data_IF_237602747835
#
_entry.id   IF_237602747835
#
_cell.length_a   1.000
_cell.length_b   1.000
_cell.length_c   1.000
_cell.angle_alpha   90.00
_cell.angle_beta   90.00
_cell.angle_gamma   90.00
#
_symmetry.space_group_name_H-M   'P 1'
#
loop_
_entity.id
_entity.type
_entity.pdbx_description
1 polymer ?
#
# COMPACT_ATOMS: atom_id res chain seq x y z
N UNK A 1 5.44 23.35 -1.42
CA UNK A 1 4.78 22.29 -0.21
C UNK A 1 5.98 21.34 -1.14
N UNK A 2 6.63 21.55 -2.30
CA UNK A 2 7.80 20.70 -2.68
C UNK A 2 8.79 20.16 -2.11
N UNK A 3 9.56 21.40 -1.56
CA UNK A 3 10.83 21.48 -0.89
C UNK A 3 10.66 20.38 0.53
N UNK A 4 9.95 20.52 1.21
CA UNK A 4 9.86 19.50 2.15
C UNK A 4 9.71 18.26 2.21
N UNK A 5 9.05 17.64 1.27
CA UNK A 5 8.66 16.14 0.68
C UNK A 5 10.09 15.68 0.09
N UNK A 6 10.44 16.52 -0.19
CA UNK A 6 12.14 16.11 -0.82
C UNK A 6 12.87 15.87 0.46
N UNK A 7 12.89 16.79 1.12
CA UNK A 7 13.84 16.16 2.36
C UNK A 7 13.08 14.98 2.82
N UNK A 8 12.05 14.89 3.20
CA UNK A 8 11.58 13.75 3.96
C UNK A 8 12.10 12.43 3.55
N UNK A 9 12.04 12.22 2.00
CA UNK A 9 12.56 11.30 0.91
C UNK A 9 13.88 10.89 1.65
N UNK A 10 14.86 11.67 1.27
CA UNK A 10 16.08 11.77 1.39
C UNK A 10 16.51 11.55 2.56
N UNK A 11 16.12 11.51 3.82
CA UNK A 11 16.30 11.27 5.19
C UNK A 11 15.98 9.72 5.53
N UNK A 12 15.43 8.89 4.63
CA UNK A 12 14.59 7.86 5.22
C UNK A 12 15.43 6.51 3.90
N UNK A 13 16.29 6.90 3.06
CA UNK A 13 17.28 6.24 2.54
C UNK A 13 18.11 5.19 3.65
N UNK A 14 18.47 3.94 3.62
CA UNK A 14 19.01 2.76 4.80
C UNK A 14 20.54 4.08 5.14
N UNK A 15 21.25 4.60 4.76
CA UNK A 15 22.95 5.29 4.83
C UNK A 15 22.80 6.26 5.33
N UNK A 16 22.06 6.85 5.84
CA UNK A 16 21.96 7.91 6.87
C UNK A 16 21.86 8.35 8.48
N UNK A 17 21.94 6.68 8.55
CA UNK A 17 22.15 6.54 11.01
C UNK A 17 23.57 6.45 10.33
N UNK A 18 24.39 6.02 9.74
CA UNK A 18 25.71 5.95 10.06
C UNK A 18 26.43 7.53 10.39
N UNK A 19 25.72 8.27 10.54
CA UNK A 19 26.03 9.74 10.66
C UNK A 19 25.16 10.26 12.21
N UNK A 20 25.87 10.71 13.03
CA UNK A 20 25.02 10.88 14.39
C UNK A 20 23.85 11.86 13.92
N UNK A 21 22.67 11.95 14.79
CA UNK A 21 21.66 12.42 14.89
C UNK A 21 21.89 13.27 15.73
N UNK A 22 21.80 15.01 14.60
CA UNK A 22 21.64 15.74 15.33
C UNK A 22 20.53 16.31 16.64
N UNK A 23 20.89 17.20 17.55
CA UNK A 23 19.43 17.67 18.52
C UNK A 23 18.17 18.04 17.36
N UNK A 24 19.15 19.00 16.52
CA UNK A 24 17.85 19.31 15.46
C UNK A 24 16.88 18.34 14.46
N UNK A 25 18.20 17.37 13.93
CA UNK A 25 17.22 16.53 13.61
C UNK A 25 15.93 15.42 14.37
N UNK A 26 16.54 15.59 15.87
CA UNK A 26 15.52 14.47 16.70
C UNK A 26 14.48 15.45 17.31
N UNK A 27 14.68 16.86 17.37
CA UNK A 27 13.84 17.77 17.94
C UNK A 27 12.49 17.74 16.35
N UNK A 28 13.09 17.70 15.34
CA UNK A 28 12.37 17.74 14.32
C UNK A 28 11.75 16.27 14.25
N UNK A 29 12.14 15.09 14.17
CA UNK A 29 11.31 13.97 14.45
C UNK A 29 10.19 13.56 15.58
N UNK A 30 10.86 14.22 16.30
CA UNK A 30 10.05 13.95 17.84
C UNK A 30 8.51 14.80 17.57
N UNK A 31 8.58 16.06 17.14
CA UNK A 31 7.78 16.86 16.42
C UNK A 31 6.79 16.30 15.61
N UNK A 32 7.22 15.39 14.25
CA UNK A 32 6.45 15.04 13.74
C UNK A 32 5.64 13.74 14.08
N UNK A 33 6.32 12.68 14.91
CA UNK A 33 5.62 11.72 15.77
C UNK A 33 5.24 12.14 16.76
N UNK A 34 4.80 12.95 17.49
CA UNK A 34 3.88 13.85 18.39
C UNK A 34 2.72 14.11 17.60
N UNK A 35 2.93 15.27 16.67
CA UNK A 35 1.66 16.01 16.09
C UNK A 35 0.43 15.36 14.95
N UNK A 36 1.73 13.78 14.63
CA UNK A 36 0.73 12.95 13.93
C UNK A 36 -0.28 12.00 14.68
N UNK A 37 0.52 11.61 15.94
CA UNK A 37 -0.48 10.62 16.71
C UNK A 37 -1.35 10.99 17.61
N UNK A 38 -0.93 12.35 18.55
CA UNK A 38 -1.63 13.69 19.26
C UNK A 38 -3.43 14.22 18.36
N UNK A 39 -2.92 14.34 17.50
CA UNK A 39 -3.96 14.34 16.33
C UNK A 39 -5.10 13.49 16.29
N UNK A 40 -4.85 11.98 16.46
CA UNK A 40 -5.18 10.97 16.39
C UNK A 40 -6.07 10.39 17.64
N UNK A 41 -5.24 10.64 18.84
CA UNK A 41 -5.46 10.16 19.84
C UNK A 41 -6.67 11.14 21.13
N UNK A 42 -6.42 12.79 19.87
CA UNK A 42 -7.49 13.77 20.42
C UNK A 42 -8.13 14.04 19.96
N UNK A 43 -8.57 13.46 18.72
CA UNK A 43 -9.60 13.53 17.71
C UNK A 43 -11.22 14.00 18.12
N UNK A 44 -11.47 14.93 17.86
CA UNK A 44 -12.74 15.71 18.48
C UNK A 44 -13.94 15.70 17.41
N UNK A 45 -13.50 14.80 16.16
CA UNK A 45 -14.55 14.52 14.90
C UNK A 45 -14.66 13.04 15.11
N UNK A 46 -16.09 12.80 14.59
CA UNK A 46 -16.44 11.28 14.50
C UNK A 46 -16.64 10.70 12.97
N UNK A 47 -16.59 9.93 12.55
CA UNK A 47 -16.91 9.34 11.26
C UNK A 47 -18.44 8.65 10.82
N UNK A 48 -18.83 9.55 9.85
CA UNK A 48 -20.42 9.00 9.81
C UNK A 48 -20.45 7.87 8.53
N UNK A 49 -21.57 6.94 9.38
CA UNK A 49 -21.49 5.71 8.60
C UNK A 49 -23.21 4.86 8.64
N UNK A 50 -23.60 4.36 7.73
CA UNK A 50 -24.44 3.49 7.85
C UNK A 50 -24.17 1.93 7.55
N UNK A 51 -25.15 1.22 8.07
CA UNK A 51 -25.49 -0.21 8.14
C UNK A 51 -26.16 -1.07 6.80
N UNK A 52 -25.22 -1.59 5.74
CA UNK A 52 -26.01 -2.43 4.65
C UNK A 52 -26.20 -3.65 4.76
N UNK A 53 -26.62 -4.15 3.74
CA UNK A 53 -26.71 -5.45 3.68
C UNK A 53 -25.36 -5.73 2.91
N UNK A 54 -24.97 -7.20 3.33
CA UNK A 54 -23.63 -7.75 2.96
C UNK A 54 -23.49 -8.38 1.35
N UNK A 55 -23.28 -8.23 0.60
CA UNK A 55 -22.79 -8.06 -0.27
C UNK A 55 -21.40 -8.49 -0.72
N UNK A 56 -20.93 -10.04 -1.45
CA UNK A 56 -19.68 -10.67 -1.31
C UNK A 56 -19.14 -10.02 -2.64
N UNK A 57 -19.56 -9.33 -3.56
CA UNK A 57 -18.96 -8.68 -4.47
C UNK A 57 -18.37 -7.00 -4.06
N UNK A 58 -18.76 -6.55 -3.13
CA UNK A 58 -18.27 -4.92 -2.74
C UNK A 58 -17.02 -5.78 -2.22
N UNK A 59 -16.39 -6.52 -1.99
CA UNK A 59 -15.51 -6.73 -1.11
C UNK A 59 -14.42 -7.39 -2.18
N UNK A 60 -15.13 -8.45 -2.34
CA UNK A 60 -13.87 -9.51 -3.37
C UNK A 60 -14.49 -9.87 -4.90
N UNK A 61 -13.35 -9.39 -5.43
CA UNK A 61 -13.64 -9.49 -7.04
C UNK A 61 -13.00 -10.81 -7.40
N UNK A 62 -13.58 -11.18 -8.97
CA UNK A 62 -13.22 -12.68 -9.39
C UNK A 62 -12.59 -12.89 -9.31
N UNK A 63 -11.85 -13.64 -8.55
CA UNK A 63 -10.36 -14.63 -9.10
C UNK A 63 -9.73 -15.32 -10.71
N UNK A 64 -9.12 -15.47 -10.33
CA UNK A 64 -8.29 -15.73 -11.94
C UNK A 64 -8.29 -17.62 -11.98
N UNK A 65 -8.30 -18.19 -12.50
CA UNK A 65 -7.95 -19.99 -12.56
C UNK A 65 -6.97 -20.16 -13.01
N UNK A 66 -6.39 -21.36 -12.51
CA UNK A 66 -4.80 -21.45 -13.62
C UNK A 66 -4.64 -22.10 -14.78
N UNK A 67 -5.82 -22.23 -15.42
CA UNK A 67 -5.98 -21.80 -16.85
C UNK A 67 -5.93 -20.51 -17.84
N UNK A 68 -6.52 -19.57 -17.14
CA UNK A 68 -6.79 -18.47 -17.81
C UNK A 68 -5.60 -17.62 -17.23
N UNK A 69 -4.60 -18.07 -16.09
CA UNK A 69 -3.32 -17.50 -15.99
C UNK A 69 -2.48 -18.08 -17.04
N UNK A 70 -2.51 -19.82 -17.36
CA UNK A 70 -1.83 -20.31 -18.03
C UNK A 70 -1.55 -19.68 -19.86
N UNK A 71 -3.50 -19.00 -19.98
CA UNK A 71 -3.85 -19.10 -21.39
C UNK A 71 -2.90 -17.04 -21.65
N UNK A 72 -3.24 -16.48 -20.86
CA UNK A 72 -2.50 -15.23 -20.60
C UNK A 72 -1.10 -15.17 -20.64
N UNK A 73 -0.89 -15.69 -19.77
CA UNK A 73 0.65 -15.67 -19.62
C UNK A 73 1.22 -16.24 -21.14
N UNK A 74 0.61 -17.08 -21.71
CA UNK A 74 1.23 -17.84 -23.28
C UNK A 74 1.20 -16.63 -24.07
N UNK A 75 -0.19 -15.81 -24.19
CA UNK A 75 -0.85 -14.68 -25.29
C UNK A 75 0.47 -13.31 -24.92
N UNK A 76 0.65 -13.38 -23.49
CA UNK A 76 1.55 -11.99 -23.29
C UNK A 76 3.04 -12.58 -23.65
N UNK A 77 3.47 -13.51 -23.43
CA UNK A 77 4.64 -13.96 -23.81
C UNK A 77 4.69 -14.34 -25.48
N UNK A 78 3.66 -13.91 -26.17
CA UNK A 78 4.07 -14.28 -27.76
C UNK A 78 4.05 -12.81 -28.39
N UNK A 79 3.34 -12.17 -27.81
CA UNK A 79 2.47 -10.53 -28.02
C UNK A 79 3.46 -9.23 -27.20
N UNK A 80 4.14 -9.61 -26.41
CA UNK A 80 4.80 -8.33 -25.67
C UNK A 80 6.40 -8.04 -26.58
N UNK A 81 6.14 -6.92 -26.66
CA UNK A 81 7.28 -5.96 -27.00
C UNK A 81 7.64 -4.36 -26.63
N UNK A 82 9.38 -4.48 -26.14
CA UNK A 82 9.12 -3.29 -25.96
C UNK A 82 9.71 -2.33 -27.38
N UNK A 83 9.11 -0.83 -26.82
CA UNK A 83 9.38 0.20 -28.03
C UNK A 83 9.70 1.48 -26.99
N UNK A 84 10.31 2.28 -27.99
CA UNK A 84 10.61 3.65 -27.55
C UNK A 84 9.77 4.78 -27.99
N UNK A 85 8.66 5.59 -27.24
CA UNK A 85 7.84 6.70 -27.58
C UNK A 85 8.77 8.01 -28.12
N UNK A 86 8.25 9.16 -28.67
CA UNK A 86 8.71 10.36 -28.79
C UNK A 86 9.14 11.42 -27.91
N UNK A 87 8.10 10.96 -26.46
CA UNK A 87 8.48 11.26 -24.97
C UNK A 87 9.91 10.94 -24.17
N UNK A 88 10.44 9.81 -24.97
CA UNK A 88 11.80 9.83 -24.22
C UNK A 88 11.20 8.39 -23.10
N UNK A 89 10.23 7.47 -23.78
CA UNK A 89 9.60 6.81 -22.96
C UNK A 89 9.91 5.35 -23.50
N UNK A 90 10.33 4.20 -22.28
CA UNK A 90 10.27 3.05 -22.56
C UNK A 90 8.51 2.31 -22.21
N UNK A 91 8.27 1.63 -23.72
CA UNK A 91 6.74 1.25 -23.37
C UNK A 91 6.95 -0.28 -23.26
N UNK A 92 6.18 -1.28 -22.80
CA UNK A 92 5.81 -2.12 -22.90
C UNK A 92 4.72 -2.69 -23.48
N UNK A 93 4.02 -3.03 -24.83
CA UNK A 93 2.94 -2.96 -25.29
C UNK A 93 2.56 -4.79 -25.19
N UNK A 94 1.28 -5.56 -25.05
CA UNK A 94 1.02 -6.84 -25.56
C UNK A 94 -0.55 -6.99 -25.26
N UNK A 95 -0.93 -8.41 -25.95
CA UNK A 95 -2.13 -8.83 -25.58
C UNK A 95 -2.22 -9.26 -24.45
N UNK A 96 -3.35 -9.12 -24.01
CA UNK A 96 -4.45 -10.23 -22.56
C UNK A 96 -5.35 -11.16 -23.24
N UNK A 97 -6.04 -12.32 -22.57
CA UNK A 97 -6.93 -12.53 -23.22
C UNK A 97 -8.54 -11.66 -22.89
N UNK A 98 -9.69 -12.05 -23.73
CA UNK A 98 -10.82 -10.87 -23.48
C UNK A 98 -11.36 -10.79 -22.35
N UNK A 99 -10.74 -12.08 -21.07
CA UNK A 99 -11.47 -11.52 -19.82
C UNK A 99 -11.16 -10.73 -18.94
N UNK A 100 -9.64 -9.94 -19.52
CA UNK A 100 -9.60 -8.60 -18.91
C UNK A 100 -9.81 -7.39 -19.52
N UNK A 101 -11.22 -7.64 -20.36
CA UNK A 101 -11.67 -6.66 -21.01
C UNK A 101 -11.80 -5.18 -20.03
N UNK A 102 -12.74 -5.81 -19.17
CA UNK A 102 -13.45 -4.70 -18.19
C UNK A 102 -12.86 -4.72 -16.87
N UNK A 103 -12.00 -5.34 -16.50
CA UNK A 103 -11.77 -5.45 -14.96
C UNK A 103 -10.24 -5.80 -14.74
N UNK A 104 -9.27 -4.79 -14.68
CA UNK A 104 -7.57 -5.15 -14.39
C UNK A 104 -7.65 -4.83 -13.01
N UNK A 105 -7.72 -3.58 -12.70
CA UNK A 105 -7.26 -2.78 -11.57
C UNK A 105 -7.72 -3.99 -10.07
N UNK A 106 -6.49 -4.49 -9.65
CA UNK A 106 -6.81 -5.10 -8.48
C UNK A 106 -7.23 -6.49 -8.80
N UNK A 107 -6.92 -6.72 -10.16
CA UNK A 107 -7.05 -8.32 -10.42
C UNK A 107 -5.88 -8.78 -11.18
N UNK A 108 -5.32 -8.07 -12.13
CA UNK A 108 -4.13 -8.17 -12.60
C UNK A 108 -3.09 -7.13 -12.30
N UNK A 109 -1.82 -6.84 -11.75
CA UNK A 109 -0.75 -6.00 -11.75
C UNK A 109 0.81 -6.19 -12.30
N UNK A 110 1.54 -5.81 -13.00
CA UNK A 110 2.49 -6.38 -14.26
C UNK A 110 3.34 -5.23 -13.30
N UNK A 111 4.27 -5.51 -12.49
CA UNK A 111 5.62 -4.90 -12.11
C UNK A 111 7.19 -4.62 -12.80
N UNK A 112 7.94 -4.23 -12.90
CA UNK A 112 9.20 -4.39 -13.37
C UNK A 112 9.74 -5.02 -12.49
N UNK A 113 10.30 -6.08 -12.23
CA UNK A 113 11.98 -6.82 -11.65
C UNK A 113 13.05 -6.43 -11.57
N UNK A 114 13.13 -6.42 -13.11
CA UNK A 114 14.94 -6.02 -13.66
C UNK A 114 15.14 -5.73 -15.09
N UNK A 115 15.70 -4.65 -14.69
CA UNK A 115 16.39 -3.79 -16.76
C UNK A 115 17.49 -4.17 -16.60
N UNK A 116 17.76 -5.08 -17.86
CA UNK A 116 19.03 -5.83 -18.60
C UNK A 116 18.93 -4.92 -19.60
N UNK A 117 18.58 -3.89 -19.98
CA UNK A 117 18.71 -2.78 -21.17
C UNK A 117 20.11 -2.46 -21.49
N UNK A 118 20.82 -2.10 -22.98
CA UNK A 118 22.28 -1.77 -22.93
C UNK A 118 21.65 -1.06 -23.90
N UNK A 119 22.51 0.42 -23.89
CA UNK A 119 23.11 1.37 -25.15
C UNK A 119 24.28 0.61 -25.87
N UNK A 120 24.29 1.33 -27.24
CA UNK A 120 25.42 0.54 -27.99
C UNK A 120 26.57 0.18 -27.37
N UNK A 121 27.31 0.69 -26.42
CA UNK A 121 28.53 1.65 -25.84
C UNK A 121 28.55 0.65 -24.57
N UNK A 122 27.68 -0.30 -24.40
CA UNK A 122 27.70 -1.16 -23.32
C UNK A 122 27.38 -0.57 -21.80
N UNK A 123 26.77 0.84 -21.81
CA UNK A 123 26.45 1.36 -20.68
C UNK A 123 24.69 1.17 -20.35
N UNK A 124 24.69 0.83 -19.02
CA UNK A 124 23.43 0.52 -18.19
C UNK A 124 22.92 1.45 -18.94
N UNK A 125 21.58 1.15 -19.80
CA UNK A 125 20.20 1.94 -20.02
C UNK A 125 19.24 2.18 -18.78
N UNK A 126 19.36 3.01 -18.17
CA UNK A 126 18.78 3.65 -16.89
C UNK A 126 17.30 4.19 -16.64
N UNK A 127 16.19 3.29 -16.59
CA UNK A 127 15.01 3.64 -16.26
C UNK A 127 14.42 4.23 -14.79
N UNK A 128 13.41 5.46 -15.00
CA UNK A 128 12.87 5.29 -13.80
C UNK A 128 12.14 4.45 -12.97
N UNK A 129 12.07 4.68 -11.84
CA UNK A 129 10.60 3.39 -11.40
C UNK A 129 9.34 3.69 -12.28
N UNK A 130 8.80 2.61 -12.29
CA UNK A 130 7.29 2.56 -13.56
C UNK A 130 6.92 2.90 -12.64
N UNK A 131 5.81 3.77 -13.06
CA UNK A 131 4.84 4.82 -13.22
C UNK A 131 3.46 3.81 -13.51
N UNK A 132 2.62 3.24 -13.11
CA UNK A 132 1.48 2.42 -13.41
C UNK A 132 1.19 3.14 -15.15
N UNK A 133 0.27 2.36 -15.57
CA UNK A 133 0.03 2.07 -16.99
C UNK A 133 -1.88 1.76 -16.84
N UNK A 134 -1.78 2.27 -17.78
CA UNK A 134 -3.66 1.84 -17.93
C UNK A 134 -3.50 1.13 -18.60
N UNK A 135 -3.80 -0.26 -18.00
CA UNK A 135 -4.00 -2.14 -18.53
C UNK A 135 -5.64 -1.66 -19.03
N UNK A 136 -6.27 -1.45 -20.23
CA UNK A 136 -7.27 -1.20 -20.37
C UNK A 136 -7.80 -1.88 -21.81
N UNK A 137 -8.71 -2.57 -22.24
CA UNK A 137 -9.09 -3.56 -23.69
C UNK A 137 -8.49 -4.30 -23.43
N UNK A 138 -7.83 -5.69 -23.24
CA UNK A 138 -7.16 -6.81 -23.27
C UNK A 138 -5.92 -6.29 -24.09
N UNK A 139 -5.14 -5.22 -23.07
CA UNK A 139 -3.84 -5.03 -23.23
C UNK A 139 -2.93 -4.48 -22.48
N UNK A 140 -1.66 -4.68 -22.19
CA UNK A 140 -0.81 -4.41 -21.58
C UNK A 140 -0.23 -3.33 -22.09
N UNK A 141 -0.16 -2.26 -21.61
CA UNK A 141 0.43 -0.88 -22.40
C UNK A 141 1.59 -0.48 -20.97
N UNK A 142 2.13 -0.80 -20.72
CA UNK A 142 3.17 0.40 -19.44
C UNK A 142 4.56 0.99 -20.08
N UNK A 143 4.27 2.06 -19.26
CA UNK A 143 5.27 3.23 -19.70
C UNK A 143 6.07 3.72 -18.68
N UNK A 144 7.53 3.75 -18.99
CA UNK A 144 8.36 4.49 -17.92
C UNK A 144 9.49 5.42 -18.60
N UNK A 145 9.66 6.54 -17.83
CA UNK A 145 10.85 7.63 -18.27
C UNK A 145 12.04 7.16 -18.12
N UNK A 146 12.68 7.45 -19.31
CA UNK A 146 14.19 7.08 -19.11
C UNK A 146 15.13 8.28 -18.65
N UNK A 147 15.91 7.56 -17.42
CA UNK A 147 16.44 8.39 -16.45
C UNK A 147 18.02 8.68 -17.29
N UNK A 148 18.85 7.90 -18.18
CA UNK A 148 19.93 8.26 -18.69
C UNK A 148 19.48 9.07 -20.20
N UNK A 149 20.55 9.82 -20.29
CA UNK A 149 20.86 10.70 -21.44
C UNK A 149 20.88 9.63 -22.60
N UNK A 150 20.17 9.64 -23.99
CA UNK A 150 20.89 8.82 -24.90
C UNK A 150 19.71 9.79 -26.17
N UNK A 151 21.06 9.52 -27.25
CA UNK A 151 20.54 10.03 -28.25
C UNK A 151 19.51 9.55 -29.31
N UNK A 152 18.31 9.80 -30.21
CA UNK A 152 17.06 9.59 -30.56
C UNK A 152 17.43 8.59 -31.39
N UNK A 153 18.56 8.58 -32.23
CA UNK A 153 19.16 6.86 -32.79
C UNK A 153 20.16 6.14 -32.40
N UNK A 154 20.06 6.30 -30.91
CA UNK A 154 20.88 5.63 -30.39
C UNK A 154 20.30 3.89 -30.45
N UNK A 155 21.75 2.56 -30.61
CA UNK A 155 20.82 1.34 -30.70
C UNK A 155 20.91 0.37 -29.29
N UNK A 156 19.67 0.27 -28.39
CA UNK A 156 19.49 -0.17 -27.19
C UNK A 156 19.37 -1.42 -27.64
N UNK A 157 19.58 -2.72 -26.77
CA UNK A 157 19.46 -4.07 -26.74
C UNK A 157 19.49 -4.81 -25.60
N UNK A 158 18.75 -5.84 -24.97
CA UNK A 158 18.96 -6.59 -24.02
C UNK A 158 17.49 -7.32 -24.08
N UNK A 159 17.30 -7.10 -22.38
CA UNK A 159 16.11 -7.17 -22.33
C UNK A 159 15.24 -6.61 -21.05
N UNK A 160 14.14 -7.05 -20.79
CA UNK A 160 13.55 -6.09 -19.31
C UNK A 160 12.68 -7.85 -18.89
N UNK A 161 12.71 -7.93 -17.63
CA UNK A 161 12.03 -9.06 -16.86
C UNK A 161 10.27 -8.15 -16.26
N UNK A 162 9.18 -8.58 -16.61
CA UNK A 162 8.28 -8.27 -15.43
C UNK A 162 7.80 -9.22 -14.68
N UNK A 163 6.79 -9.03 -13.69
CA UNK A 163 6.16 -10.00 -13.08
C UNK A 163 4.31 -9.44 -13.22
N UNK A 164 3.76 -10.57 -13.80
CA UNK A 164 2.63 -10.30 -13.42
C UNK A 164 1.84 -11.35 -12.58
N UNK A 165 1.16 -10.46 -11.95
CA UNK A 165 0.34 -10.87 -10.52
C UNK A 165 -0.88 -11.04 -10.99
N UNK A 166 -1.43 -12.28 -10.64
CA UNK A 166 -2.85 -12.50 -11.52
C UNK A 166 -3.44 -13.01 -9.36
N UNK A 167 -4.63 -12.31 -9.28
CA UNK A 167 -5.65 -12.35 -8.24
C UNK A 167 -6.19 -13.74 -8.49
N UNK A 168 -5.61 -14.73 -7.15
CA UNK A 168 -6.14 -16.00 -7.64
C UNK A 168 -6.96 -16.56 -6.47
N UNK A 169 -7.18 -15.42 -5.47
CA UNK A 169 -7.74 -15.85 -4.12
C UNK A 169 -7.96 -14.39 -2.43
N UNK A 170 -8.57 -15.25 -1.95
CA UNK A 170 -8.43 -14.19 -0.57
C UNK A 170 -8.40 -15.11 0.88
N UNK A 171 -6.83 -14.62 1.35
CA UNK A 171 -7.30 -15.29 2.82
C UNK A 171 -7.94 -14.72 3.40
N UNK A 172 -8.89 -15.31 4.84
CA UNK A 172 -9.43 -14.95 5.33
C UNK A 172 -9.51 -14.95 7.02
N UNK A 173 -9.95 -14.26 8.21
CA UNK A 173 -9.94 -14.63 9.22
C UNK A 173 -11.22 -13.81 9.70
N UNK A 174 -11.50 -14.47 10.87
CA UNK A 174 -13.00 -14.34 11.40
C UNK A 174 -12.63 -13.96 12.83
N UNK A 175 -12.28 -12.53 13.37
CA UNK A 175 -11.81 -11.92 14.56
C UNK A 175 -13.53 -11.26 15.39
N UNK A 176 -12.90 -11.64 16.50
CA UNK A 176 -14.02 -10.74 17.51
C UNK A 176 -12.75 -9.72 18.39
N UNK A 177 -13.57 -9.12 19.82
CA UNK A 177 -12.80 -8.82 20.71
C UNK A 177 -11.88 -9.39 21.47
N UNK A 178 -12.79 -10.82 21.56
CA UNK A 178 -12.07 -11.87 22.62
C UNK A 178 -10.70 -12.20 21.80
N UNK A 179 -10.11 -11.93 20.50
CA UNK A 179 -9.00 -12.61 19.55
C UNK A 179 -7.84 -12.25 20.01
N UNK A 180 -7.56 -11.08 20.85
CA UNK A 180 -6.28 -9.84 21.30
C UNK A 180 -5.86 -10.96 22.09
N UNK A 181 -4.54 -10.64 21.87
CA UNK A 181 -3.71 -11.76 22.23
C UNK A 181 -3.09 -12.99 21.15
N UNK A 182 -3.88 -13.53 20.30
CA UNK A 182 -3.95 -14.51 19.60
C UNK A 182 -2.95 -14.17 18.33
N UNK A 183 -2.77 -15.23 17.96
CA UNK A 183 -1.92 -15.21 16.63
C UNK A 183 -2.66 -15.99 15.46
N UNK A 184 -2.89 -14.81 14.42
CA UNK A 184 -3.12 -15.23 13.12
C UNK A 184 -2.39 -15.30 11.89
N UNK A 185 -2.69 -15.91 10.77
CA UNK A 185 -1.86 -16.41 9.32
C UNK A 185 -2.64 -15.93 8.60
N UNK A 186 -2.54 -14.89 7.75
CA UNK A 186 -2.78 -13.76 6.22
C UNK A 186 -1.87 -14.33 5.27
N UNK A 187 -2.20 -14.61 4.07
CA UNK A 187 -1.11 -14.50 2.75
C UNK A 187 0.29 -14.86 3.37
N UNK A 188 0.48 -16.20 4.10
CA UNK A 188 1.67 -16.61 4.23
C UNK A 188 2.25 -15.76 5.64
N UNK A 189 1.86 -14.76 6.38
CA UNK A 189 2.60 -13.67 7.05
C UNK A 189 1.85 -14.10 8.62
N UNK A 190 2.02 -14.48 9.53
CA UNK A 190 1.79 -14.29 11.07
C UNK A 190 1.96 -12.81 11.32
N UNK A 191 0.94 -12.24 12.23
CA UNK A 191 0.34 -11.55 13.19
C UNK A 191 -0.08 -11.72 14.34
N UNK A 192 0.05 -10.96 15.63
CA UNK A 192 -0.20 -10.99 16.67
C UNK A 192 -1.40 -9.56 17.02
N UNK A 193 -2.70 -10.27 16.93
CA UNK A 193 -3.38 -9.06 17.65
C UNK A 193 -3.31 -8.48 18.70
N UNK A 194 -3.08 -7.16 18.82
CA UNK A 194 -2.19 -6.31 19.98
C UNK A 194 -3.72 -5.29 20.66
N UNK A 195 -4.27 -5.15 19.48
CA UNK A 195 -5.73 -4.45 20.60
C UNK A 195 -6.89 -4.64 18.87
N UNK A 196 -8.03 -4.46 19.40
CA UNK A 196 -8.85 -4.43 18.96
C UNK A 196 -9.97 -3.23 19.51
N UNK A 197 -10.10 -2.61 19.16
CA UNK A 197 -10.48 -1.13 19.99
C UNK A 197 -11.39 -0.20 19.00
N UNK A 198 -12.21 0.49 19.62
CA UNK A 198 -12.86 1.40 18.64
C UNK A 198 -13.46 0.72 17.03
N UNK A 199 -12.56 1.90 16.14
CA UNK A 199 -12.39 1.49 14.61
C UNK A 199 -11.10 1.08 14.38
N UNK A 200 -10.32 0.44 15.19
CA UNK A 200 -8.77 -0.29 15.15
C UNK A 200 -8.85 -1.59 15.44
N UNK A 201 -7.75 -2.50 14.25
CA UNK A 201 -7.40 -3.29 14.41
C UNK A 201 -5.17 -3.04 15.17
N UNK A 202 -4.72 -3.66 15.76
CA UNK A 202 -3.53 -3.33 15.92
C UNK A 202 -3.15 -4.99 15.97
N UNK A 203 -1.99 -4.73 14.75
CA UNK A 203 -1.32 -5.95 14.09
C UNK A 203 0.11 -5.92 14.81
N UNK A 204 0.76 -6.78 15.31
CA UNK A 204 2.25 -7.01 14.95
C UNK A 204 2.56 -7.91 14.08
N UNK A 205 3.56 -7.64 13.36
CA UNK A 205 3.62 -8.40 11.97
C UNK A 205 4.89 -8.95 12.43
N UNK A 206 4.89 -10.25 12.31
CA UNK A 206 6.04 -11.39 12.36
C UNK A 206 6.77 -11.35 11.08
N UNK A 207 6.56 -10.86 10.09
CA UNK A 207 7.22 -11.73 8.57
C UNK A 207 7.46 -10.29 7.88
N UNK A 208 8.27 -10.05 6.91
CA UNK A 208 9.12 -9.23 6.34
C UNK A 208 8.03 -8.92 5.22
N UNK A 209 7.25 -9.52 4.52
CA UNK A 209 6.53 -9.20 4.12
C UNK A 209 5.25 -8.40 3.42
N UNK A 210 5.46 -7.24 2.71
CA UNK A 210 4.31 -6.75 2.19
C UNK A 210 2.55 -6.92 2.11
N UNK A 211 1.69 -7.06 3.18
CA UNK A 211 0.66 -7.32 2.70
C UNK A 211 -0.44 -6.39 2.90
N UNK A 212 -1.30 -6.39 2.18
CA UNK A 212 -2.17 -5.27 1.99
C UNK A 212 -3.31 -6.21 2.67
N UNK A 213 -3.99 -5.82 3.79
CA UNK A 213 -4.99 -6.39 4.48
C UNK A 213 -5.87 -5.19 4.34
N UNK A 214 -7.67 -5.90 4.45
CA UNK A 214 -8.66 -5.22 4.02
C UNK A 214 -9.76 -6.05 5.60
N UNK A 215 -10.50 -4.75 5.87
CA UNK A 215 -11.46 -5.48 7.04
C UNK A 215 -13.02 -5.49 6.09
N UNK A 216 -13.61 -6.36 6.86
CA UNK A 216 -15.31 -6.57 6.91
C UNK A 216 -16.08 -6.13 8.12
N UNK A 217 -16.08 -5.40 8.33
CA UNK A 217 -17.04 -4.60 10.27
C UNK A 217 -18.35 -4.66 9.97
N UNK A 218 -19.13 -6.07 10.35
CA UNK A 218 -20.39 -6.41 10.27
C UNK A 218 -21.00 -5.99 12.28
N UNK A 219 -22.37 -5.51 11.47
CA UNK A 219 -23.03 -5.40 13.01
C UNK A 219 -23.33 -6.68 13.80
N UNK A 220 -24.58 -6.83 14.85
CA UNK A 220 -24.82 -7.91 15.28
C UNK A 220 -26.21 -8.37 14.29
N UNK A 221 -26.27 -7.74 13.34
CA UNK A 221 -27.67 -7.97 12.49
C UNK A 221 -27.05 -9.26 11.59
N UNK A 222 -26.35 -9.00 11.05
CA UNK A 222 -24.52 -9.49 9.68
C UNK A 222 -24.77 -8.38 8.62
N UNK A 223 -25.04 -6.83 9.16
CA UNK A 223 -25.37 -6.05 7.82
C UNK A 223 -23.28 -4.93 8.13
N UNK A 224 -23.17 -4.43 7.37
CA UNK A 224 -21.41 -4.37 6.79
C UNK A 224 -21.96 -2.73 7.01
N UNK A 225 -20.55 -2.21 7.79
CA UNK A 225 -20.65 -0.40 8.01
C UNK A 225 -20.47 0.05 6.32
N UNK A 226 -20.98 0.46 5.92
CA UNK A 226 -20.53 1.43 4.60
C UNK A 226 -20.05 3.28 4.72
N UNK A 227 -19.24 3.83 3.84
CA UNK A 227 -19.83 5.22 3.98
C UNK A 227 -20.88 5.53 3.11
N UNK A 228 -20.74 6.80 3.86
CA UNK A 228 -22.07 7.96 2.96
C UNK A 228 -21.23 8.48 1.68
N UNK A 229 -22.04 8.76 0.35
CA UNK A 229 -21.50 9.12 -0.12
C UNK A 229 -20.54 10.84 -0.20
N UNK A 230 -20.14 11.05 -0.83
CA UNK A 230 -19.06 12.44 -0.72
C UNK A 230 -20.51 13.46 -0.37
N UNK A 231 -21.66 13.52 -1.87
CA UNK A 231 -22.33 14.52 -1.48
C UNK A 231 -23.72 14.50 -0.10
N UNK A 232 -24.18 13.30 0.25
CA UNK A 232 -24.40 12.70 1.25
C UNK A 232 -23.64 13.14 2.39
N UNK A 233 -22.25 13.11 2.77
CA UNK A 233 -21.82 13.33 3.75
C UNK A 233 -21.50 14.88 4.10
N UNK A 234 -21.38 15.27 2.39
CA UNK A 234 -21.25 17.27 2.96
C UNK A 234 -22.47 17.72 3.47
N UNK A 235 -23.85 16.97 2.79
CA UNK A 235 -25.35 17.77 3.82
C UNK A 235 -24.79 17.07 5.07
N UNK A 236 -24.31 16.38 5.69
CA UNK A 236 -24.28 15.96 7.13
C UNK A 236 -23.26 17.07 7.60
N UNK A 237 -22.25 17.47 7.35
CA UNK A 237 -21.60 17.97 7.62
C UNK A 237 -21.67 19.92 7.92
N UNK A 238 -22.23 19.63 6.39
CA UNK A 238 -23.25 20.92 6.77
C UNK A 238 -23.97 21.76 8.29
N UNK A 239 -24.58 20.60 8.85
CA UNK A 239 -25.41 20.64 9.42
C UNK A 239 -24.92 19.87 11.35
N UNK A 240 -23.79 19.37 10.95
CA UNK A 240 -23.14 18.67 11.91
C UNK A 240 -21.37 18.88 11.85
N UNK A 241 -20.79 20.03 12.58
CA UNK A 241 -19.67 20.28 12.04
C UNK A 241 -18.78 19.26 13.02
N UNK A 242 -19.17 18.37 13.72
CA UNK A 242 -18.55 17.18 14.55
C UNK A 242 -17.88 15.78 13.51
N UNK A 243 -18.85 15.76 12.49
CA UNK A 243 -18.78 14.98 11.35
C UNK A 243 -17.56 15.43 10.63
N UNK A 244 -16.26 14.15 10.29
CA UNK A 244 -15.05 14.17 10.20
C UNK A 244 -15.37 13.88 8.38
N UNK A 245 -14.83 15.35 8.10
CA UNK A 245 -14.73 15.42 6.43
C UNK A 245 -13.60 14.47 5.92
N UNK A 246 -13.12 13.53 6.40
CA UNK A 246 -11.77 12.84 5.73
C UNK A 246 -12.69 11.66 5.17
N UNK A 247 -12.16 11.56 3.98
CA UNK A 247 -13.05 10.41 3.15
C UNK A 247 -12.04 9.02 3.59
N UNK A 248 -13.28 8.23 4.22
CA UNK A 248 -12.63 6.95 4.85
C UNK A 248 -12.26 6.11 3.42
N UNK A 249 -11.28 6.68 2.72
CA UNK A 249 -10.35 5.82 1.99
C UNK A 249 -9.17 5.51 2.44
N UNK A 250 -8.14 4.81 3.84
CA UNK A 250 -7.63 4.18 4.32
C UNK A 250 -6.81 3.24 3.79
N UNK A 251 -6.07 3.13 3.55
CA UNK A 251 -5.11 1.88 3.51
C UNK A 251 -4.91 1.56 4.97
N UNK A 252 -4.22 0.30 5.50
CA UNK A 252 -3.52 0.25 6.41
C UNK A 252 -2.47 0.81 7.07
N UNK A 253 -2.22 1.57 8.02
CA UNK A 253 -1.14 2.27 8.34
C UNK A 253 -0.32 1.46 9.63
N UNK A 254 0.92 2.03 9.26
CA UNK A 254 1.67 1.36 10.37
C UNK A 254 2.33 2.48 11.44
N UNK A 255 2.44 2.73 12.53
CA UNK A 255 3.13 3.50 13.69
C UNK A 255 4.21 2.88 14.42
N UNK A 256 4.96 3.62 15.00
CA UNK A 256 6.31 3.12 15.42
C UNK A 256 5.54 2.04 17.05
N UNK A 257 5.72 1.72 17.53
CA UNK A 257 5.58 0.62 18.79
C UNK A 257 5.51 1.44 20.06
N UNK A 258 6.47 2.09 20.09
CA UNK A 258 6.92 2.64 21.47
C UNK A 258 5.60 4.22 20.95
N UNK A 259 6.12 4.75 19.89
CA UNK A 259 5.03 5.46 20.17
C UNK A 259 3.71 5.84 20.22
N UNK A 260 2.90 4.92 19.98
CA UNK A 260 1.56 4.36 20.00
C UNK A 260 1.17 3.69 21.51
N UNK A 261 2.41 3.08 21.79
CA UNK A 261 2.29 2.71 23.41
C UNK A 261 1.91 3.79 23.82
N UNK A 262 2.86 4.81 24.09
CA UNK A 262 3.03 6.11 24.57
C UNK A 262 1.77 6.76 24.88
N UNK A 263 1.22 6.94 23.94
CA UNK A 263 -0.49 7.42 23.42
C UNK A 263 -1.65 6.94 23.87
N UNK A 264 -1.11 5.33 24.05
CA UNK A 264 -2.29 4.80 25.19
C UNK A 264 -1.97 4.85 26.48
N UNK A 265 -1.23 5.47 26.95
CA UNK A 265 -1.19 5.04 28.26
C UNK A 265 -1.40 6.56 28.50
N UNK A 266 -1.04 7.56 27.60
CA UNK A 266 -1.11 9.34 28.21
C UNK A 266 -1.46 10.00 26.62
N UNK A 267 -2.65 9.58 26.24
CA UNK A 267 -3.18 10.38 24.94
C UNK A 267 -2.83 11.57 25.34
N UNK A 268 -3.01 12.57 26.27
CA UNK A 268 -2.43 13.57 25.90
C UNK A 268 -1.37 14.31 26.77
N UNK A 269 -0.30 13.56 26.19
CA UNK A 269 1.26 14.11 26.66
C UNK A 269 1.28 15.12 25.89
N UNK A 270 2.02 16.43 26.45
CA UNK A 270 2.54 17.39 26.35
C UNK A 270 3.71 17.63 24.73
N UNK A 271 3.85 18.01 23.76
CA UNK A 271 5.59 18.00 23.09
C UNK A 271 6.87 17.99 23.51
N UNK A 272 6.29 18.97 24.94
CA UNK A 272 7.62 19.10 25.61
C UNK A 272 7.64 17.90 26.51
N UNK A 273 7.12 17.28 27.57
CA UNK A 273 7.16 15.99 27.74
C UNK A 273 7.14 14.62 26.95
N UNK A 274 6.87 14.60 26.29
CA UNK A 274 7.58 13.61 24.83
C UNK A 274 8.84 14.17 24.29
N UNK A 275 9.61 15.16 23.71
CA UNK A 275 10.64 15.27 23.51
C UNK A 275 11.68 14.69 24.47
N UNK A 276 11.10 14.86 25.86
CA UNK A 276 11.92 14.11 26.61
C UNK A 276 12.31 12.92 26.78
N UNK A 277 11.10 11.85 26.52
CA UNK A 277 11.44 10.79 26.13
C UNK A 277 11.83 10.39 24.69
N UNK A 278 11.55 11.01 23.93
CA UNK A 278 12.92 11.08 22.64
C UNK A 278 14.21 11.38 22.42
N UNK A 279 14.63 10.69 23.26
CA UNK A 279 16.44 11.37 23.16
C UNK A 279 17.16 10.46 21.81
N UNK A 280 18.43 10.74 21.32
CA UNK A 280 18.91 9.98 20.05
C UNK A 280 18.94 8.84 20.08
N UNK A 281 19.25 8.22 21.54
CA UNK A 281 18.79 6.70 22.06
C UNK A 281 17.74 5.81 21.39
N UNK A 282 16.92 6.73 22.14
CA UNK A 282 15.52 6.24 22.07
C UNK A 282 15.06 5.83 21.12
N UNK A 283 15.11 6.84 19.97
CA UNK A 283 14.64 7.14 18.51
C UNK A 283 15.27 6.01 17.63
N UNK A 284 16.67 5.63 18.10
CA UNK A 284 17.54 4.35 17.36
C UNK A 284 16.92 2.81 18.34
N UNK A 285 16.34 2.79 19.26
CA UNK A 285 15.64 1.60 19.94
C UNK A 285 14.30 1.56 19.38
N UNK A 286 13.55 2.61 19.50
CA UNK A 286 12.10 2.86 18.63
C UNK A 286 12.09 2.28 17.30
N UNK A 287 13.35 2.12 16.31
CA UNK A 287 13.25 1.85 14.76
C UNK A 287 13.75 -0.02 14.99
N UNK A 288 14.29 -0.13 15.95
CA UNK A 288 14.80 -1.85 15.98
C UNK A 288 13.33 -2.26 16.90
N UNK A 289 13.00 -1.74 17.45
CA UNK A 289 11.30 -2.70 18.03
C UNK A 289 10.26 -3.18 16.48
N UNK A 290 10.10 -1.70 15.78
CA UNK A 290 9.59 -1.71 14.61
C UNK A 290 8.23 -1.10 14.93
N UNK A 291 7.18 -1.47 14.17
CA UNK A 291 5.76 -0.89 14.06
C UNK A 291 4.60 -1.92 14.29
N UNK A 292 3.71 -1.39 14.56
CA UNK A 292 2.15 -1.93 14.29
C UNK A 292 2.13 -1.24 12.64
N UNK A 293 0.95 -2.68 12.45
CA UNK A 293 0.14 -2.36 11.87
C UNK A 293 -1.27 -2.52 12.13
N UNK A 294 -1.44 -0.93 11.54
CA UNK A 294 -2.86 -0.76 11.97
C UNK A 294 -4.34 -0.88 10.76
N UNK A 295 -5.11 -1.43 10.87
CA UNK A 295 -6.11 -1.63 9.98
C UNK A 295 -7.53 -1.25 10.61
N UNK A 296 -7.88 -0.35 9.98
CA UNK A 296 -8.82 0.80 10.24
C UNK A 296 -10.23 0.77 9.51
N UNK A 297 -11.79 1.05 10.55
CA UNK A 297 -12.81 1.11 9.93
C UNK A 297 -13.27 1.89 9.97
N UNK A 298 -14.69 2.29 8.83
CA UNK A 298 -15.28 3.26 9.43
C UNK A 298 -15.91 3.69 10.54
N UNK A 299 -16.57 2.11 10.83
CA UNK A 299 -17.63 2.10 12.33
C UNK A 299 -16.24 1.33 13.26
N UNK A 300 -17.06 1.99 14.42
CA UNK A 300 -16.66 1.13 15.61
C UNK A 300 -16.61 -0.57 15.40
N UNK A 301 -16.06 -0.88 15.54
CA UNK A 301 -15.76 -2.46 15.59
C UNK A 301 -16.72 -2.98 17.43
N UNK A 302 -17.43 -4.04 17.41
CA UNK A 302 -18.64 -3.87 18.30
C UNK A 302 -18.52 -5.77 18.60
N UNK A 303 -18.97 -6.54 17.05
CA UNK A 303 -18.99 -7.76 16.91
C UNK A 303 -17.85 -8.32 16.23
N UNK A 304 -18.19 -9.14 15.46
CA UNK A 304 -17.63 -10.11 14.82
C UNK A 304 -17.18 -9.01 13.44
N UNK A 305 -16.20 -9.25 12.90
CA UNK A 305 -15.04 -8.23 11.77
C UNK A 305 -14.60 -9.78 10.89
N UNK A 306 -14.42 -9.50 9.66
CA UNK A 306 -13.42 -10.37 8.69
C UNK A 306 -12.43 -9.49 8.13
N UNK A 307 -10.98 -10.34 8.83
CA UNK A 307 -9.75 -9.70 8.15
C UNK A 307 -9.66 -10.41 6.91
N UNK A 308 -8.93 -9.18 5.74
CA UNK A 308 -8.65 -10.49 5.14
C UNK A 308 -7.34 -9.68 3.69
N UNK A 309 -6.76 -10.81 3.13
CA UNK A 309 -5.92 -10.64 2.13
C UNK A 309 -5.92 -10.84 0.66
N UNK A 310 -5.62 -10.07 -0.13
CA UNK A 310 -6.03 -10.81 -1.41
C UNK A 310 -4.50 -11.37 -1.76
N UNK A 311 -4.95 -12.76 -2.25
CA UNK A 311 -3.43 -13.84 -2.72
C UNK A 311 -3.19 -13.59 -4.12
N UNK A 312 -1.94 -13.39 -4.50
CA UNK A 312 -1.52 -13.26 -5.69
C UNK A 312 -1.12 -14.83 -6.49
N UNK A 313 -1.02 -15.22 -7.35
CA UNK A 313 -0.14 -15.87 -8.40
C UNK A 313 0.96 -15.02 -9.19
N UNK A 314 2.03 -15.19 -8.92
CA UNK A 314 2.85 -14.25 -9.64
C UNK A 314 3.83 -15.47 -11.19
N UNK A 315 3.48 -14.78 -12.29
CA UNK A 315 4.41 -14.92 -13.22
C UNK A 315 5.31 -14.10 -14.15
N UNK A 316 6.51 -15.01 -14.50
CA UNK A 316 7.38 -13.55 -15.04
C UNK A 316 7.60 -13.95 -16.60
N UNK A 317 7.72 -12.67 -16.94
CA UNK A 317 7.88 -12.58 -18.68
C UNK A 317 9.52 -12.08 -18.93
N UNK A 318 10.04 -12.27 -19.34
CA UNK A 318 11.12 -11.94 -20.36
C UNK A 318 11.03 -11.26 -21.75
N UNK A 319 10.69 -9.90 -21.83
CA UNK A 319 10.85 -9.34 -23.16
C UNK A 319 11.91 -8.52 -23.63
N UNK A 320 12.52 -9.47 -24.85
CA UNK A 320 13.34 -8.44 -25.81
C UNK A 320 13.09 -7.36 -26.46
N UNK A 321 14.28 -6.70 -26.31
CA UNK A 321 14.18 -4.99 -26.98
C UNK A 321 14.64 -5.70 -28.60
N UNK A 322 13.76 -5.78 -29.58
CA UNK A 322 14.19 -5.51 -31.03
C UNK A 322 14.79 -4.61 -31.29
N UNK A 323 15.99 -5.28 -32.28
CA UNK A 323 17.02 -4.32 -32.66
C UNK A 323 16.28 -3.76 -33.85
N UNK A 324 16.34 -2.29 -33.57
CA UNK A 324 16.09 -1.39 -34.54
C UNK A 324 17.44 -1.72 -35.32
#
# INVERSE_FOLDING_TARGET
>A
MTKLTILLLLLFSNNLFSQEITEEQRDFYTTILHGTDSLKFNKTTHNAFKFVEYKESDFFKQVITPEEISSCTKLVKQTAQLSLNDKNQLLLSGELTSRFNTQLAGILSITLLENNLIKKNGEKFQLNTFYNSNSGYSKIDFKTDIKSKYAKNEKISGYVNFEINYLIGYDKVELTPNDIGKNITLNNCNYTIINIKENEIVLNKLCEKENELNVINFNKTGKVAKSYSDNELMEMIEKDSTISMESFDRKNRETYKMVRNIFEENPKISLAEFKKIFTVEKLLEMKKEGKYVIVESIAPFQNKLELYSPKFHSEIIKVEMKKL
#
